data_IF_200811227137
#
_entry.id   IF_200811227137
#
_cell.length_a   1.000
_cell.length_b   1.000
_cell.length_c   1.000
_cell.angle_alpha   90.00
_cell.angle_beta   90.00
_cell.angle_gamma   90.00
#
_symmetry.space_group_name_H-M   'P 1'
#
loop_
_entity.id
_entity.type
_entity.pdbx_description
1 polymer ?
#
# COMPACT_ATOMS: atom_id res chain seq x y z
N UNK A 1 -3.74 -12.13 6.50
CA UNK A 1 -3.03 -10.83 7.45
C UNK A 1 -4.78 -11.24 8.05
N UNK A 2 -4.31 -10.51 9.26
CA UNK A 2 -5.86 -10.00 10.09
C UNK A 2 -6.71 -9.11 9.40
N UNK A 3 -8.09 -9.26 9.56
CA UNK A 3 -8.96 -7.81 9.63
C UNK A 3 -8.77 -7.45 10.60
N UNK A 4 -8.07 -5.89 10.60
CA UNK A 4 -8.05 -4.78 11.53
C UNK A 4 -9.56 -4.02 11.90
N UNK A 5 -9.58 -4.06 10.69
CA UNK A 5 -10.75 -2.69 10.62
C UNK A 5 -12.46 -3.38 11.12
N UNK A 6 -12.35 -4.72 10.89
CA UNK A 6 -14.04 -5.90 11.67
C UNK A 6 -14.18 -5.45 12.71
N UNK A 7 -15.65 -5.05 12.75
CA UNK A 7 -16.93 -4.81 12.14
C UNK A 7 -17.19 -3.96 11.43
N UNK A 8 -16.39 -2.66 11.24
CA UNK A 8 -16.45 -1.85 10.60
C UNK A 8 -16.13 -1.53 8.96
N UNK A 9 -16.88 -0.74 8.43
CA UNK A 9 -16.83 -0.63 6.82
C UNK A 9 -15.71 0.42 6.21
N UNK A 10 -15.23 0.79 7.08
CA UNK A 10 -14.12 2.06 6.77
C UNK A 10 -13.30 2.08 7.90
N UNK A 11 -11.61 2.20 7.90
CA UNK A 11 -10.18 2.26 8.10
C UNK A 11 -10.92 3.68 9.39
N UNK A 12 -10.53 2.96 10.81
CA UNK A 12 -10.94 4.36 11.63
C UNK A 12 -9.85 5.60 11.94
N UNK A 13 -8.44 5.24 11.34
CA UNK A 13 -7.47 5.49 10.98
C UNK A 13 -7.19 6.46 10.16
N UNK A 14 -7.68 6.23 8.86
CA UNK A 14 -7.49 6.91 7.58
C UNK A 14 -8.76 7.88 7.75
N UNK A 15 -9.91 7.63 8.54
CA UNK A 15 -11.08 8.65 8.62
C UNK A 15 -10.97 9.21 9.75
N UNK A 16 -9.77 9.50 10.69
CA UNK A 16 -9.28 10.53 11.37
C UNK A 16 -8.21 11.21 10.59
N UNK A 17 -7.26 10.66 10.31
CA UNK A 17 -6.20 11.15 9.01
C UNK A 17 -6.69 12.35 8.12
N UNK A 18 -7.58 11.87 7.68
CA UNK A 18 -8.71 12.94 6.51
C UNK A 18 -8.81 14.10 6.89
N UNK A 19 -9.11 14.08 8.41
CA UNK A 19 -9.69 15.33 9.36
C UNK A 19 -7.91 15.95 9.37
N UNK A 20 -7.23 15.61 10.11
CA UNK A 20 -6.27 16.25 10.59
C UNK A 20 -5.51 16.58 9.50
N UNK A 21 -5.05 16.20 7.89
CA UNK A 21 -4.63 16.47 7.08
C UNK A 21 -5.49 17.80 6.37
N UNK A 22 -6.32 18.14 6.92
CA UNK A 22 -7.00 19.36 6.16
C UNK A 22 -6.46 20.22 6.17
N UNK A 23 -5.63 20.56 7.52
CA UNK A 23 -5.37 21.69 8.40
C UNK A 23 -3.73 21.64 8.34
N UNK A 24 -3.18 20.70 7.36
CA UNK A 24 -1.64 20.48 7.37
C UNK A 24 -1.47 21.23 5.99
N UNK A 25 -0.10 21.99 5.23
CA UNK A 25 0.82 22.28 3.96
C UNK A 25 1.97 20.93 3.76
N UNK A 26 2.42 20.06 4.36
CA UNK A 26 2.78 18.99 4.40
C UNK A 26 2.44 17.37 5.31
N UNK A 27 1.84 16.77 4.04
CA UNK A 27 1.56 15.32 5.18
C UNK A 27 2.44 13.72 4.68
N UNK A 28 3.45 13.83 5.65
CA UNK A 28 4.41 12.60 4.99
C UNK A 28 3.71 10.88 6.17
N UNK A 29 3.26 10.39 5.22
CA UNK A 29 2.64 9.31 6.51
C UNK A 29 3.10 7.87 5.50
N UNK A 30 3.73 6.74 6.42
CA UNK A 30 3.40 5.60 6.10
C UNK A 30 3.09 4.57 7.26
N UNK A 31 1.82 4.11 6.42
CA UNK A 31 0.67 3.70 6.90
C UNK A 31 0.20 2.26 6.20
N UNK A 32 -0.56 0.98 6.97
CA UNK A 32 -1.58 0.34 6.45
C UNK A 32 -2.69 1.36 5.87
N UNK A 33 -3.12 1.39 4.75
CA UNK A 33 -3.95 2.42 4.31
C UNK A 33 -5.38 1.71 3.32
N UNK A 34 -6.36 2.19 3.30
CA UNK A 34 -7.33 2.09 2.52
C UNK A 34 -7.66 3.35 1.47
N UNK A 35 -8.38 3.22 0.31
CA UNK A 35 -8.84 3.98 -0.45
C UNK A 35 -9.58 5.65 0.65
N UNK A 36 -10.29 4.60 1.85
CA UNK A 36 -10.61 5.83 2.23
C UNK A 36 -9.91 7.04 2.81
N UNK A 37 -8.47 7.03 3.21
CA UNK A 37 -7.86 8.06 3.33
C UNK A 37 -8.04 8.82 2.49
N UNK A 38 -8.77 8.66 1.01
CA UNK A 38 -8.61 10.12 0.03
C UNK A 38 -10.19 9.82 0.14
N UNK A 39 -11.41 9.61 0.51
CA UNK A 39 -12.61 10.04 -0.04
C UNK A 39 -13.52 11.62 0.44
N UNK A 40 -13.90 11.92 -0.59
CA UNK A 40 -13.58 13.09 -0.59
C UNK A 40 -14.71 13.89 0.36
N UNK A 41 -14.97 13.89 1.19
CA UNK A 41 -15.46 14.46 2.29
C UNK A 41 -15.17 15.43 2.92
N UNK A 42 -13.15 15.73 2.47
CA UNK A 42 -12.99 16.58 3.04
C UNK A 42 -11.67 17.30 2.12
N UNK A 43 -11.62 18.39 2.09
CA UNK A 43 -10.54 19.06 0.76
C UNK A 43 -9.07 19.05 2.09
N UNK A 44 -8.00 19.52 1.23
CA UNK A 44 -6.62 19.62 1.89
C UNK A 44 -6.10 20.81 1.35
N UNK A 45 -7.48 22.44 1.47
CA UNK A 45 -7.07 23.62 0.66
C UNK A 45 -5.35 23.64 0.77
N UNK A 46 -4.70 23.36 2.21
CA UNK A 46 -3.53 24.05 1.96
C UNK A 46 -2.27 22.66 1.57
N UNK A 47 -2.43 21.90 1.44
CA UNK A 47 -1.94 20.83 1.23
C UNK A 47 -0.58 21.40 -0.09
N UNK A 48 0.67 21.49 0.11
CA UNK A 48 2.10 21.56 -0.77
C UNK A 48 2.34 20.04 -0.81
N UNK A 49 2.64 19.48 0.09
CA UNK A 49 3.71 18.41 -0.20
C UNK A 49 2.74 17.13 0.13
N UNK A 50 2.41 15.90 -0.90
CA UNK A 50 2.09 14.97 -0.04
C UNK A 50 2.76 13.25 -0.41
N UNK A 51 3.17 12.79 0.62
CA UNK A 51 4.22 11.98 0.36
C UNK A 51 3.58 10.51 1.20
N UNK A 52 2.75 9.55 0.78
CA UNK A 52 2.47 8.55 1.40
C UNK A 52 3.38 6.86 0.71
N UNK A 53 3.77 6.41 1.61
CA UNK A 53 4.09 5.22 1.63
C UNK A 53 2.96 4.06 2.09
N UNK A 54 2.59 3.46 1.26
CA UNK A 54 1.41 2.87 1.98
C UNK A 54 1.79 1.18 2.29
N UNK A 55 1.78 0.43 3.03
CA UNK A 55 2.33 -0.99 3.37
C UNK A 55 1.47 -1.87 2.20
N UNK A 56 1.80 -2.89 1.78
CA UNK A 56 1.22 -3.62 0.58
C UNK A 56 -0.10 -4.62 1.33
N UNK A 57 -0.30 -4.51 2.56
CA UNK A 57 -0.98 -4.87 3.16
C UNK A 57 -1.78 -4.14 3.51
N UNK A 58 -3.65 -4.27 3.20
CA UNK A 58 -4.40 -3.48 3.83
C UNK A 58 -5.10 -3.67 4.92
N UNK A 59 -5.63 -3.06 6.00
CA UNK A 59 -6.15 -2.89 7.20
C UNK A 59 -7.03 -4.19 7.32
N UNK A 60 -8.09 -4.62 5.86
CA UNK A 60 -8.66 -5.76 6.33
C UNK A 60 -8.48 -6.88 6.33
N UNK A 61 -6.55 -7.09 5.94
CA UNK A 61 -5.82 -8.06 5.77
C UNK A 61 -5.94 -8.52 4.30
N UNK A 62 -6.85 -7.85 3.13
CA UNK A 62 -6.22 -7.99 1.82
C UNK A 62 -4.75 -7.30 1.59
N UNK A 63 -4.45 -7.60 0.48
CA UNK A 63 -2.98 -6.95 -0.24
C UNK A 63 -3.76 -6.60 -1.36
N UNK A 64 -2.66 -5.43 -1.60
CA UNK A 64 -3.10 -4.86 -3.10
C UNK A 64 -1.76 -5.62 -4.14
N UNK A 65 -1.22 -6.48 -4.07
CA UNK A 65 -0.29 -7.31 -4.51
C UNK A 65 -0.49 -8.51 -4.60
N UNK A 66 -0.06 -9.78 -5.96
CA UNK A 66 -0.29 -10.79 -5.64
C UNK A 66 0.86 -11.58 -6.30
N UNK A 67 1.39 -13.08 -6.12
CA UNK A 67 2.14 -13.55 -6.69
C UNK A 67 2.15 -13.01 -7.76
N UNK A 68 3.50 -13.88 -8.83
CA UNK A 68 3.95 -13.83 -10.47
C UNK A 68 3.07 -14.32 -11.13
N UNK A 69 2.30 -15.84 -10.45
CA UNK A 69 1.62 -16.42 -11.18
C UNK A 69 -0.44 -15.97 -10.36
N UNK A 70 -0.05 -14.88 -9.78
CA UNK A 70 -1.53 -14.62 -9.16
C UNK A 70 -1.67 -15.44 -8.06
N UNK A 71 -0.68 -16.06 -7.05
CA UNK A 71 -1.13 -16.63 -5.86
C UNK A 71 -1.42 -15.56 -4.86
N UNK A 72 -3.13 -15.63 -4.26
CA UNK A 72 -3.67 -14.72 -3.47
C UNK A 72 -4.39 -15.87 -2.12
N UNK A 73 -3.55 -16.48 -1.19
CA UNK A 73 -3.97 -17.57 -0.20
C UNK A 73 -4.89 -16.76 0.47
N UNK A 74 -4.98 -15.21 0.84
CA UNK A 74 -5.72 -14.49 2.02
C UNK A 74 -6.84 -13.68 1.16
N UNK A 75 -6.90 -13.73 0.27
CA UNK A 75 -7.87 -12.74 -0.43
C UNK A 75 -8.88 -11.79 0.48
N UNK A 76 -9.53 -12.28 1.75
CA UNK A 76 -10.69 -11.64 2.41
C UNK A 76 -10.35 -11.17 3.92
N UNK A 77 -9.01 -11.83 4.13
CA UNK A 77 -8.34 -11.62 5.40
C UNK A 77 -9.08 -12.42 6.42
N UNK A 78 -9.03 -12.72 7.36
CA UNK A 78 -9.07 -13.47 8.67
C UNK A 78 -9.57 -12.84 10.15
N UNK A 79 -10.43 -12.87 10.54
CA UNK A 79 -11.18 -12.78 11.75
C UNK A 79 -10.09 -12.52 12.95
N UNK A 80 -9.75 -11.60 13.52
CA UNK A 80 -8.88 -12.50 15.18
C UNK A 80 -9.57 -12.78 16.19
N UNK A 81 -9.47 -13.89 16.53
CA UNK A 81 -10.47 -14.58 17.46
C UNK A 81 -9.49 -14.68 18.67
N UNK A 82 -10.02 -14.78 19.91
CA UNK A 82 -9.26 -15.07 21.35
C UNK A 82 -8.27 -16.40 20.87
N UNK A 83 -8.62 -17.23 19.83
CA UNK A 83 -7.56 -18.40 19.49
C UNK A 83 -6.30 -17.74 18.77
N UNK A 84 -6.11 -16.75 18.17
CA UNK A 84 -4.89 -16.19 18.09
C UNK A 84 -3.95 -15.43 18.34
N UNK A 85 -4.63 -15.04 19.89
CA UNK A 85 -3.74 -14.73 20.94
C UNK A 85 -2.90 -15.78 21.58
N UNK A 86 -1.66 -15.60 21.86
CA UNK A 86 -1.10 -16.43 22.52
C UNK A 86 -1.67 -16.50 24.45
N UNK A 87 -1.60 -17.44 24.61
CA UNK A 87 -2.12 -17.73 26.22
C UNK A 87 -1.73 -16.51 26.95
N UNK A 88 -2.52 -15.88 28.03
CA UNK A 88 -1.94 -15.15 29.08
C UNK A 88 -0.92 -15.14 30.37
N UNK A 89 -1.10 -16.95 30.42
CA UNK A 89 0.29 -17.21 31.38
C UNK A 89 0.76 -18.04 30.99
N UNK A 90 1.82 -19.04 31.64
CA UNK A 90 3.12 -19.43 30.64
C UNK A 90 2.27 -20.76 30.87
N UNK A 91 2.95 -21.03 29.31
CA UNK A 91 2.58 -22.89 29.08
C UNK A 91 3.66 -23.66 28.34
N UNK A 92 3.39 -24.94 28.22
CA UNK A 92 4.78 -26.09 27.45
C UNK A 92 5.27 -25.06 26.85
N UNK A 93 4.04 -24.29 25.42
CA UNK A 93 4.73 -24.12 23.98
C UNK A 93 5.87 -22.88 24.32
N UNK A 94 5.16 -22.27 25.10
CA UNK A 94 6.71 -21.21 25.58
C UNK A 94 8.25 -21.62 26.08
N UNK A 95 8.26 -22.84 26.79
CA UNK A 95 9.53 -23.68 27.11
C UNK A 95 10.24 -24.15 25.67
N UNK A 96 9.10 -24.38 25.11
CA UNK A 96 9.66 -25.04 23.77
C UNK A 96 9.97 -23.82 22.93
N UNK A 97 9.59 -22.93 23.13
CA UNK A 97 9.80 -21.69 21.59
C UNK A 97 10.88 -21.36 23.02
N UNK A 98 11.36 -20.87 23.82
CA UNK A 98 12.85 -20.72 24.72
C UNK A 98 13.80 -21.51 24.58
N UNK A 99 13.60 -22.81 24.72
CA UNK A 99 14.19 -23.93 23.82
C UNK A 99 14.93 -23.30 22.44
N UNK A 100 14.44 -23.38 21.60
CA UNK A 100 14.19 -23.24 20.01
C UNK A 100 15.05 -21.61 19.84
N UNK A 101 14.60 -20.94 20.84
CA UNK A 101 15.25 -19.55 20.37
C UNK A 101 16.41 -19.69 20.83
N UNK A 102 16.86 -20.37 22.02
CA UNK A 102 18.37 -20.44 22.86
C UNK A 102 19.35 -21.63 21.82
N UNK A 103 18.96 -22.50 21.15
CA UNK A 103 19.25 -23.15 20.22
C UNK A 103 19.43 -22.84 18.74
N UNK A 104 18.81 -21.97 18.12
CA UNK A 104 18.15 -21.22 16.61
C UNK A 104 19.05 -19.99 16.56
N UNK A 105 19.93 -19.98 17.21
CA UNK A 105 20.23 -18.21 17.67
C UNK A 105 20.53 -17.61 16.20
N UNK A 106 21.28 -18.50 15.35
CA UNK A 106 22.31 -18.21 14.00
C UNK A 106 21.39 -18.42 12.93
N UNK A 107 19.92 -19.34 13.04
CA UNK A 107 18.53 -19.61 11.77
C UNK A 107 17.46 -18.17 11.76
N UNK A 108 18.73 -17.03 11.18
CA UNK A 108 17.51 -15.57 11.53
C UNK A 108 17.55 -15.66 10.22
N UNK A 109 17.62 -16.20 9.36
CA UNK A 109 17.17 -16.94 7.69
C UNK A 109 15.66 -17.44 7.20
N UNK A 110 15.53 -18.43 8.28
CA UNK A 110 14.13 -19.31 7.94
C UNK A 110 12.77 -18.46 8.99
N UNK A 111 13.80 -17.28 9.50
CA UNK A 111 12.33 -16.00 10.37
C UNK A 111 11.83 -15.33 9.11
N UNK A 112 12.33 -14.96 7.98
CA UNK A 112 11.78 -13.66 6.79
C UNK A 112 10.40 -14.41 6.68
N UNK A 113 9.81 -13.15 6.44
CA UNK A 113 8.28 -13.28 6.47
C UNK A 113 8.33 -13.51 4.76
N UNK A 114 7.60 -14.42 4.74
CA UNK A 114 7.39 -14.74 2.79
C UNK A 114 6.84 -13.79 2.09
N UNK A 115 7.68 -12.88 1.37
CA UNK A 115 7.38 -11.65 0.30
C UNK A 115 7.52 -11.86 -0.57
N UNK A 116 6.81 -12.54 -1.43
CA UNK A 116 6.60 -12.84 -2.88
C UNK A 116 5.46 -12.42 -3.76
N UNK A 117 4.67 -11.14 -3.13
CA UNK A 117 3.55 -10.41 -3.93
C UNK A 117 4.13 -9.43 -4.82
N UNK A 118 4.69 -9.58 -6.05
CA UNK A 118 5.01 -8.29 -6.84
C UNK A 118 4.12 -7.86 -7.99
N UNK A 119 2.93 -8.90 -7.98
CA UNK A 119 1.94 -8.56 -9.39
C UNK A 119 1.04 -7.03 -8.46
N UNK A 120 0.79 -6.40 -8.94
CA UNK A 120 -0.44 -5.50 -8.64
C UNK A 120 -2.20 -6.18 -8.89
N UNK A 121 -2.45 -6.01 -8.06
CA UNK A 121 -4.16 -6.95 -8.12
C UNK A 121 -4.92 -5.38 -8.23
N UNK A 122 -5.52 -5.24 -9.64
CA UNK A 122 -6.06 -4.34 -10.18
C UNK A 122 -7.54 -4.23 -9.13
N UNK A 123 -8.06 -5.06 -8.74
CA UNK A 123 -9.36 -4.61 -7.73
C UNK A 123 -9.25 -4.11 -6.78
N UNK A 124 -7.67 -3.96 -6.35
CA UNK A 124 -7.34 -3.84 -5.14
C UNK A 124 -6.74 -2.28 -5.02
N UNK A 125 -5.95 -2.47 -5.98
CA UNK A 125 -4.87 -0.82 -5.97
C UNK A 125 -5.56 0.20 -6.75
N UNK A 126 -6.37 -0.85 -8.00
CA UNK A 126 -6.91 0.85 -8.56
C UNK A 126 -8.30 1.78 -7.97
N UNK A 127 -8.73 0.97 -7.36
CA UNK A 127 -9.39 2.10 -5.98
C UNK A 127 -8.72 2.76 -5.48
N UNK A 128 -7.45 2.71 -5.15
CA UNK A 128 -6.91 3.42 -4.16
C UNK A 128 -6.32 4.51 -5.19
N UNK A 129 -5.54 4.15 -6.26
CA UNK A 129 -5.38 4.97 -7.39
C UNK A 129 -6.48 6.19 -7.71
N UNK A 130 -7.46 5.34 -7.92
CA UNK A 130 -8.63 6.21 -7.91
C UNK A 130 -9.23 7.70 -6.89
N UNK A 131 -9.21 7.10 -5.71
CA UNK A 131 -9.21 7.69 -4.37
C UNK A 131 -8.58 8.86 -4.52
N UNK A 132 -6.73 8.88 -4.67
CA UNK A 132 -5.99 9.30 -4.49
C UNK A 132 -5.78 10.64 -5.76
N UNK A 133 -6.20 9.97 -6.78
CA UNK A 133 -6.35 11.18 -8.16
C UNK A 133 -7.97 12.08 -7.57
N UNK A 134 -8.90 11.55 -7.09
CA UNK A 134 -9.82 12.18 -6.79
C UNK A 134 -9.70 13.24 -5.77
N UNK A 135 -9.09 13.18 -4.63
CA UNK A 135 -8.41 13.87 -3.48
C UNK A 135 -7.30 14.80 -4.00
N UNK A 136 -6.28 14.57 -5.18
CA UNK A 136 -5.51 15.93 -5.48
C UNK A 136 -6.38 17.17 -6.26
N UNK A 137 -7.52 17.12 -6.90
CA UNK A 137 -8.42 17.59 -7.22
C UNK A 137 -8.69 18.99 -6.08
N UNK A 138 -8.82 18.32 -4.90
CA UNK A 138 -9.32 19.64 -3.83
C UNK A 138 -7.88 20.29 -3.24
N UNK A 139 -6.56 20.29 -3.82
CA UNK A 139 -5.46 20.42 -3.32
C UNK A 139 -5.10 21.47 -4.22
N UNK A 140 -5.54 22.94 -4.21
CA UNK A 140 -5.09 23.94 -5.10
C UNK A 140 -3.82 24.46 -4.75
N UNK A 141 -3.04 24.41 -3.35
CA UNK A 141 -1.60 24.80 -2.93
C UNK A 141 -0.53 23.61 -3.56
N UNK A 142 -0.84 22.66 -4.00
CA UNK A 142 -0.05 21.10 -4.18
C UNK A 142 1.44 22.16 -5.16
N UNK A 143 2.38 21.05 -4.87
CA UNK A 143 3.11 21.66 -5.45
C UNK A 143 3.96 19.97 -5.61
N UNK A 144 3.37 18.55 -4.91
CA UNK A 144 4.15 17.81 -5.31
C UNK A 144 2.80 16.34 -4.30
N UNK A 145 2.34 15.85 -5.07
CA UNK A 145 2.03 14.41 -4.65
C UNK A 145 3.04 13.06 -4.72
N UNK A 146 2.90 11.80 -3.75
CA UNK A 146 3.70 10.63 -4.06
C UNK A 146 2.68 9.74 -3.31
N UNK A 147 2.58 8.61 -4.24
CA UNK A 147 1.70 7.46 -3.60
C UNK A 147 2.65 6.28 -4.30
N UNK A 148 3.15 5.61 -3.03
CA UNK A 148 3.77 4.15 -3.34
C UNK A 148 4.40 3.67 -2.06
N UNK A 149 4.91 2.44 -2.41
CA UNK A 149 5.44 1.28 -1.64
C UNK A 149 6.75 0.93 -1.93
N UNK A 150 7.49 -0.14 -1.48
CA UNK A 150 8.57 -1.25 -1.64
C UNK A 150 7.47 -2.89 -1.66
N UNK A 151 8.15 -3.32 -2.96
CA UNK A 151 8.16 -4.64 -3.06
C UNK A 151 9.41 -5.27 -3.57
N UNK A 152 9.22 -6.30 -3.09
CA UNK A 152 10.43 -7.62 -2.69
C UNK A 152 9.94 -8.65 -3.31
N UNK A 153 10.66 -9.23 -4.06
CA UNK A 153 10.63 -10.94 -4.19
C UNK A 153 11.63 -11.23 -3.40
N UNK A 154 11.41 -11.99 -1.93
CA UNK A 154 11.81 -12.82 -1.30
C UNK A 154 11.08 -13.56 -0.59
N UNK A 155 10.87 -15.20 -1.18
CA UNK A 155 9.74 -15.74 -0.81
C UNK A 155 10.45 -16.67 -0.40
N UNK A 156 9.99 -17.80 0.62
CA UNK A 156 9.92 -18.49 1.55
C UNK A 156 10.65 -20.17 0.40
N UNK A 157 12.04 -20.79 1.23
CA UNK A 157 12.64 -21.82 0.29
C UNK A 157 11.41 -22.71 -0.46
N UNK A 158 10.64 -23.17 0.03
CA UNK A 158 9.68 -24.14 -0.76
C UNK A 158 9.25 -23.12 -1.51
N UNK A 159 8.99 -21.89 -1.49
CA UNK A 159 8.05 -21.39 -2.69
C UNK A 159 9.29 -20.91 -3.74
N UNK A 160 10.79 -20.60 -3.23
CA UNK A 160 11.33 -20.86 -4.28
C UNK A 160 11.69 -22.03 -5.10
N UNK A 161 11.71 -23.20 -4.40
CA UNK A 161 12.01 -24.57 -5.24
C UNK A 161 10.46 -24.60 -5.74
N UNK A 162 9.43 -24.15 -6.13
CA UNK A 162 8.04 -23.94 -6.40
C UNK A 162 8.25 -23.04 -8.17
N UNK A 163 8.92 -22.41 -8.05
CA UNK A 163 9.72 -21.52 -9.00
C UNK A 163 10.39 -22.15 -9.63
N UNK A 164 11.45 -22.32 -9.24
CA UNK A 164 12.63 -23.03 -10.04
C UNK A 164 13.61 -21.97 -11.05
N UNK A 165 13.42 -22.15 -12.22
CA UNK A 165 14.51 -21.32 -13.15
C UNK A 165 13.57 -20.27 -13.46
N UNK A 166 11.87 -20.73 -13.21
CA UNK A 166 10.62 -19.14 -13.62
C UNK A 166 10.84 -18.06 -12.18
N UNK A 167 11.55 -18.45 -11.60
CA UNK A 167 11.72 -17.26 -10.53
C UNK A 167 11.57 -15.94 -11.14
N UNK A 168 10.65 -14.83 -11.27
CA UNK A 168 10.76 -13.73 -11.68
C UNK A 168 11.86 -12.70 -11.25
N UNK A 169 12.78 -12.61 -10.45
CA UNK A 169 13.62 -12.09 -10.10
C UNK A 169 14.60 -12.86 -9.47
N UNK A 170 15.51 -12.10 -9.15
CA UNK A 170 16.94 -13.03 -8.20
C UNK A 170 16.71 -12.34 -6.92
N UNK A 171 16.55 -13.10 -6.10
CA UNK A 171 16.21 -13.16 -4.69
C UNK A 171 17.12 -12.47 -3.83
N UNK A 172 18.36 -11.82 -4.78
CA UNK A 172 19.45 -11.30 -4.45
C UNK A 172 19.15 -10.04 -4.06
N UNK A 173 18.44 -9.38 -4.91
CA UNK A 173 17.88 -8.05 -5.52
C UNK A 173 16.95 -7.61 -4.65
N UNK A 174 17.36 -6.37 -4.03
CA UNK A 174 16.41 -5.96 -2.95
C UNK A 174 15.37 -4.83 -3.12
N UNK A 175 14.32 -4.53 -2.32
CA UNK A 175 13.35 -4.01 -2.40
C UNK A 175 13.34 -2.78 -3.58
N UNK A 176 11.93 -3.30 -4.18
CA UNK A 176 12.20 -2.09 -5.73
C UNK A 176 11.06 -1.28 -5.00
N UNK A 177 10.81 -0.14 -5.55
CA UNK A 177 10.15 1.54 -5.70
C UNK A 177 8.72 0.51 -6.42
N UNK A 178 7.41 1.18 -5.92
CA UNK A 178 6.64 0.45 -6.69
C UNK A 178 5.31 1.93 -6.49
N UNK A 179 4.57 2.60 -7.21
CA UNK A 179 3.92 3.75 -7.40
C UNK A 179 3.61 4.89 -8.26
N UNK A 180 3.35 5.97 -7.75
CA UNK A 180 3.74 7.40 -8.79
C UNK A 180 3.73 8.38 -8.31
N UNK A 181 4.51 9.60 -8.68
CA UNK A 181 4.17 10.55 -8.32
C UNK A 181 3.90 11.77 -9.08
N UNK A 182 2.98 12.86 -8.87
CA UNK A 182 2.74 13.86 -9.46
C UNK A 182 2.75 15.13 -9.07
N UNK A 183 3.03 16.20 -9.93
CA UNK A 183 3.50 17.29 -9.84
C UNK A 183 2.58 18.37 -10.95
N UNK A 184 1.86 19.09 -9.95
CA UNK A 184 0.78 19.68 -10.50
C UNK A 184 1.60 21.14 -11.69
N UNK A 185 0.75 20.87 -13.08
CA UNK A 185 1.21 22.21 -14.54
C UNK A 185 0.96 23.84 -13.27
N UNK A 186 1.72 24.44 -14.10
CA UNK A 186 1.68 25.79 -13.34
C UNK A 186 1.24 26.77 -14.64
N UNK A 187 1.32 27.82 -14.99
CA UNK A 187 0.76 29.00 -16.03
C UNK A 187 0.77 28.45 -17.67
N UNK A 188 -0.55 27.47 -17.13
CA UNK A 188 -1.00 26.49 -18.75
C UNK A 188 0.11 25.81 -19.08
N UNK A 189 0.98 25.17 -18.14
CA UNK A 189 1.98 24.10 -19.05
C UNK A 189 1.00 22.55 -17.94
N UNK A 190 0.68 21.28 -18.81
CA UNK A 190 0.21 20.18 -17.97
C UNK A 190 0.93 19.74 -16.93
N UNK A 191 0.39 19.37 -16.08
CA UNK A 191 0.78 18.31 -14.70
C UNK A 191 1.39 17.15 -15.57
N UNK A 192 2.58 16.61 -14.55
CA UNK A 192 3.07 15.72 -14.87
C UNK A 192 3.20 14.51 -14.21
N UNK A 193 3.05 13.38 -14.52
CA UNK A 193 2.49 12.04 -13.84
C UNK A 193 3.43 11.05 -14.28
N UNK A 194 4.59 10.61 -13.18
CA UNK A 194 5.40 9.54 -13.19
C UNK A 194 5.22 8.08 -12.60
N UNK A 195 4.81 7.40 -13.70
CA UNK A 195 4.70 6.04 -12.93
C UNK A 195 6.06 5.05 -12.83
N UNK A 196 5.83 4.37 -11.35
CA UNK A 196 6.78 4.13 -11.10
C UNK A 196 6.15 2.25 -10.68
N UNK A 197 5.76 1.92 -12.11
CA UNK A 197 4.75 0.27 -11.45
C UNK A 197 5.40 -1.07 -12.72
N UNK A 198 6.85 -0.16 -12.90
CA UNK A 198 7.93 -1.78 -14.45
C UNK A 198 6.44 -1.66 -15.75
N UNK A 199 6.09 -2.54 -16.01
CA UNK A 199 5.81 -3.08 -16.74
C UNK A 199 3.71 -2.97 -16.76
N UNK A 200 3.26 -3.29 -16.29
CA UNK A 200 2.31 -3.20 -15.61
C UNK A 200 1.80 -1.67 -15.76
N UNK A 201 0.15 -1.80 -16.30
CA UNK A 201 -0.37 -0.59 -16.28
C UNK A 201 -1.81 -0.27 -15.99
N UNK A 202 -1.96 0.65 -15.18
CA UNK A 202 -3.53 0.75 -14.72
C UNK A 202 -4.81 0.66 -15.90
N UNK A 203 -5.70 0.37 -15.88
CA UNK A 203 -6.73 0.26 -16.56
C UNK A 203 -7.00 2.27 -17.30
N UNK A 204 -7.58 2.57 -18.39
CA UNK A 204 -7.86 3.43 -19.47
C UNK A 204 -8.28 4.74 -18.45
N UNK A 205 -9.42 3.93 -17.38
CA UNK A 205 -9.99 4.77 -17.09
C UNK A 205 -9.17 5.76 -15.65
N UNK A 206 -8.49 4.82 -14.83
CA UNK A 206 -7.68 5.66 -13.76
C UNK A 206 -6.44 6.80 -13.87
N UNK A 207 -6.14 6.33 -15.67
CA UNK A 207 -5.25 6.80 -16.45
C UNK A 207 -5.29 8.62 -17.12
N UNK A 208 -7.22 8.05 -17.32
CA UNK A 208 -7.65 9.50 -17.48
C UNK A 208 -7.79 10.90 -16.48
N UNK A 209 -8.26 9.52 -15.28
CA UNK A 209 -7.97 10.44 -14.03
C UNK A 209 -7.29 11.35 -13.64
N UNK A 210 -5.60 11.01 -14.33
CA UNK A 210 -4.62 11.58 -14.02
C UNK A 210 -4.34 12.40 -15.06
N UNK A 211 -4.51 12.52 -16.27
CA UNK A 211 -4.57 13.13 -17.49
C UNK A 211 -5.63 14.43 -16.88
N UNK A 212 -7.04 14.20 -16.31
CA UNK A 212 -8.20 15.07 -16.06
C UNK A 212 -7.52 16.23 -14.82
N UNK A 213 -6.25 16.04 -14.15
CA UNK A 213 -5.78 16.79 -13.20
C UNK A 213 -5.26 18.38 -13.67
N UNK A 214 -4.73 18.62 -15.00
CA UNK A 214 -4.49 19.48 -15.30
C UNK A 214 -5.43 20.26 -16.21
N UNK A 215 -6.71 20.26 -16.28
CA UNK A 215 -7.56 21.06 -16.47
C UNK A 215 -8.56 21.61 -15.65
N UNK A 216 -8.71 22.70 -15.04
CA UNK A 216 -10.27 23.74 -15.19
C UNK A 216 -9.74 25.22 -15.16
N UNK A 217 -9.74 25.29 -16.29
CA UNK A 217 -9.08 26.75 -16.36
C UNK A 217 -10.60 27.46 -15.71
N UNK A 218 -10.76 28.81 -15.03
CA UNK A 218 -11.17 29.42 -14.63
C UNK A 218 -12.01 30.22 -15.61
N UNK A 219 -12.90 29.71 -16.49
CA UNK A 219 -13.97 30.86 -17.29
C UNK A 219 -14.20 31.80 -16.37
N UNK A 220 -13.26 32.98 -17.13
CA UNK A 220 -13.73 34.33 -16.81
C UNK A 220 -14.84 34.54 -16.62
N UNK A 221 -15.87 35.08 -16.36
CA UNK A 221 -16.64 36.31 -16.14
C UNK A 221 -17.04 36.87 -14.62
#
# INVERSE_FOLDING_TARGET
>A
MPNLISPVDEDPVSVGMRTIASYLEELDLRAFLTPDLFKAQVQWPRMRRLRIEFHPCRPDGCWYFVGPRGENPNPEGFEITHQHYPPTSPNEDDDELDEEFTENLDDTDSRLPDMFRTEPLADNIEPLLSAFATVLKGMPALEEAELFTHISWNPSEERLAEYGDEAPYDAEYGGRRWGLRYVPGKDGVEGLVEWQVGEWRPHEGIIKLFEGLGGENPTGT
#
